data_IF_341032322241
#
_entry.id   IF_341032322241
#
_cell.length_a   1.000
_cell.length_b   1.000
_cell.length_c   1.000
_cell.angle_alpha   90.00
_cell.angle_beta   90.00
_cell.angle_gamma   90.00
#
_symmetry.space_group_name_H-M   'P 1'
#
loop_
_entity.id
_entity.type
_entity.pdbx_description
1 polymer ?
#
# COMPACT_ATOMS: atom_id res chain seq x y z
N UNK A 1 9.19 -11.33 6.11
CA UNK A 1 8.23 -9.75 5.77
C UNK A 1 8.80 -8.62 6.08
N UNK A 2 9.18 -8.21 4.99
CA UNK A 2 9.38 -6.57 5.21
C UNK A 2 8.65 -5.49 5.12
N UNK A 3 8.98 -4.57 5.65
CA UNK A 3 8.05 -3.08 6.02
C UNK A 3 9.61 -2.07 5.44
N UNK A 4 9.04 -1.28 4.69
CA UNK A 4 10.31 -0.40 3.51
C UNK A 4 9.70 0.84 3.77
N UNK A 5 10.29 1.89 3.50
CA UNK A 5 10.18 3.14 2.76
C UNK A 5 9.87 3.04 1.45
N UNK A 6 8.63 3.82 0.85
CA UNK A 6 8.97 3.48 -0.37
C UNK A 6 9.54 4.18 -1.29
N UNK A 7 10.01 3.81 -2.42
CA UNK A 7 11.63 4.26 -2.86
C UNK A 7 11.13 5.17 -3.79
N UNK A 8 12.21 6.03 -4.11
CA UNK A 8 12.10 7.00 -5.29
C UNK A 8 12.50 6.67 -6.97
N UNK A 9 13.10 5.39 -6.39
CA UNK A 9 12.91 4.79 -7.94
C UNK A 9 12.25 3.75 -7.71
N UNK A 10 11.22 3.70 -9.33
CA UNK A 10 10.16 2.85 -8.95
C UNK A 10 10.53 1.40 -8.77
N UNK A 11 9.98 0.44 -8.10
CA UNK A 11 10.26 -1.17 -8.50
C UNK A 11 11.83 -1.39 -8.18
N UNK A 12 12.64 -0.56 -7.17
CA UNK A 12 13.83 -0.91 -6.50
C UNK A 12 13.59 -2.20 -5.47
N UNK A 13 12.33 -2.26 -5.05
CA UNK A 13 12.43 -3.63 -4.23
C UNK A 13 11.76 -4.74 -5.37
N UNK A 14 11.90 -4.85 -6.44
CA UNK A 14 11.88 -5.74 -7.31
C UNK A 14 12.38 -7.27 -6.60
N UNK A 15 13.67 -7.48 -6.55
CA UNK A 15 14.65 -8.28 -6.16
C UNK A 15 14.00 -8.65 -4.69
N UNK A 16 13.54 -8.02 -3.88
CA UNK A 16 13.04 -8.46 -2.63
C UNK A 16 12.12 -9.30 -2.59
N UNK A 17 10.64 -8.82 -3.34
CA UNK A 17 9.60 -9.39 -3.55
C UNK A 17 9.60 -10.52 -3.75
N UNK A 18 10.66 -10.79 -5.25
CA UNK A 18 10.53 -12.32 -5.47
C UNK A 18 11.23 -12.81 -5.22
N UNK A 19 11.84 -12.56 -3.89
CA UNK A 19 13.07 -13.22 -3.38
C UNK A 19 12.29 -14.78 -2.05
N UNK A 20 12.62 -16.33 -2.23
CA UNK A 20 11.93 -17.16 -1.68
C UNK A 20 11.93 -17.05 -0.21
N UNK A 21 12.55 -16.42 0.32
CA UNK A 21 12.04 -16.24 2.12
C UNK A 21 11.90 -14.81 2.34
N UNK A 22 11.21 -14.26 1.00
CA UNK A 22 10.27 -12.76 1.62
C UNK A 22 8.96 -13.32 1.50
N UNK A 23 8.05 -13.30 2.10
CA UNK A 23 6.78 -13.31 2.08
C UNK A 23 5.79 -11.90 1.60
N UNK A 24 6.27 -10.87 2.00
CA UNK A 24 5.66 -9.95 1.54
C UNK A 24 6.38 -8.68 1.68
N UNK A 25 6.69 -7.85 0.89
CA UNK A 25 6.86 -6.74 1.39
C UNK A 25 5.81 -5.37 1.10
N UNK A 26 6.05 -4.59 2.48
CA UNK A 26 5.16 -3.41 2.82
C UNK A 26 5.73 -2.27 2.73
N UNK A 27 5.15 -1.53 2.62
CA UNK A 27 5.29 0.07 2.38
C UNK A 27 4.96 1.36 3.61
N UNK A 28 5.40 1.55 4.25
CA UNK A 28 5.50 2.79 5.48
C UNK A 28 5.11 3.77 4.51
N UNK A 29 3.89 4.81 4.76
CA UNK A 29 4.07 5.90 4.41
C UNK A 29 4.43 7.08 4.22
N UNK A 30 5.41 6.91 5.33
CA UNK A 30 6.97 7.93 5.81
C UNK A 30 6.37 9.31 5.93
N UNK A 31 5.52 9.64 6.23
CA UNK A 31 5.88 11.23 6.35
C UNK A 31 4.88 11.84 5.22
N UNK A 32 4.31 10.99 3.92
CA UNK A 32 3.66 11.54 2.94
C UNK A 32 2.25 11.53 3.24
N UNK A 33 1.39 12.57 2.68
CA UNK A 33 -0.07 12.43 2.93
C UNK A 33 -0.49 11.14 2.14
N UNK A 34 -1.44 10.81 2.35
CA UNK A 34 -2.29 9.67 2.18
C UNK A 34 -2.28 9.75 0.43
N UNK A 35 -2.68 10.94 -0.32
CA UNK A 35 -2.88 10.84 -1.56
C UNK A 35 -1.07 10.73 -2.22
N UNK A 36 -0.13 11.08 -1.94
CA UNK A 36 0.63 10.96 -2.28
C UNK A 36 1.73 9.69 -1.69
N UNK A 37 1.36 8.97 -0.81
CA UNK A 37 1.81 7.52 -0.39
C UNK A 37 1.25 6.48 -1.52
N UNK A 38 -0.09 6.86 -1.65
CA UNK A 38 -0.87 6.06 -2.67
C UNK A 38 -0.04 6.19 -4.08
N UNK A 39 -0.23 6.96 -4.55
CA UNK A 39 0.52 7.83 -6.08
C UNK A 39 1.88 6.77 -6.32
N UNK A 40 2.76 7.11 -5.27
CA UNK A 40 3.46 6.68 -5.21
C UNK A 40 3.94 4.89 -4.99
N UNK A 41 3.05 4.62 -4.17
CA UNK A 41 2.88 3.26 -4.00
C UNK A 41 2.67 2.14 -5.29
N UNK A 42 1.17 2.82 -6.22
CA UNK A 42 1.18 2.46 -7.10
C UNK A 42 2.11 2.21 -8.50
N UNK A 43 3.13 2.96 -8.40
CA UNK A 43 4.36 2.59 -9.07
C UNK A 43 5.21 1.04 -8.71
N UNK A 44 5.47 0.87 -7.70
CA UNK A 44 6.24 -0.44 -6.81
C UNK A 44 5.03 -1.59 -6.96
N UNK A 45 5.01 -2.10 -7.71
CA UNK A 45 4.38 -3.83 -8.11
C UNK A 45 4.48 -4.39 -7.40
N UNK A 46 3.71 -5.11 -6.45
CA UNK A 46 3.42 -5.99 -5.60
C UNK A 46 4.19 -5.57 -3.88
N UNK A 47 4.24 -4.30 -4.05
CA UNK A 47 4.47 -3.85 -2.36
C UNK A 47 3.20 -3.21 -2.09
N UNK A 48 2.91 -3.57 -0.84
CA UNK A 48 1.46 -3.33 -0.33
C UNK A 48 1.72 -2.16 1.06
N UNK A 49 1.00 -1.23 0.91
CA UNK A 49 0.69 -0.92 2.31
C UNK A 49 0.65 -0.93 3.44
N UNK A 50 1.39 -0.44 4.17
CA UNK A 50 1.07 -0.69 5.80
C UNK A 50 1.20 0.71 6.69
N UNK A 51 0.25 1.18 6.34
CA UNK A 51 0.33 2.81 6.55
C UNK A 51 -0.72 3.35 8.04
N UNK A 52 -0.61 3.84 8.77
CA UNK A 52 -0.98 4.01 10.02
C UNK A 52 -1.51 5.60 9.96
N UNK A 53 -0.47 6.69 10.34
CA UNK A 53 -1.18 8.06 10.18
C UNK A 53 -2.04 8.54 8.62
N UNK A 54 -1.72 7.99 7.69
CA UNK A 54 -2.14 7.94 6.17
C UNK A 54 -3.13 7.24 6.36
N UNK A 55 -3.52 6.76 7.41
CA UNK A 55 -4.87 5.58 7.13
C UNK A 55 -5.83 6.27 7.99
N UNK A 56 -5.19 6.95 8.99
CA UNK A 56 -6.45 7.86 9.71
C UNK A 56 -6.33 9.19 9.23
N UNK A 57 -5.75 10.16 8.11
CA UNK A 57 -5.70 10.78 7.77
C UNK A 57 -7.25 11.47 7.41
N UNK A 58 -7.60 12.57 8.29
CA UNK A 58 -8.90 13.60 8.23
C UNK A 58 -9.74 12.71 9.34
N UNK A 59 -9.37 11.61 9.69
CA UNK A 59 -10.33 11.18 10.86
C UNK A 59 -10.33 11.95 12.17
N UNK A 60 -11.69 12.25 12.75
CA UNK A 60 -11.77 12.92 14.26
C UNK A 60 -12.99 12.06 15.03
N UNK A 61 -12.75 12.64 15.68
CA UNK A 61 -13.87 11.89 17.53
C UNK A 61 -14.78 13.13 17.35
N UNK A 62 -14.48 14.25 16.56
CA UNK A 62 -15.89 15.39 16.04
C UNK A 62 -16.97 15.04 14.88
N UNK A 63 -16.21 14.45 14.22
CA UNK A 63 -17.18 13.34 12.98
C UNK A 63 -18.96 12.61 13.75
N UNK A 64 -19.16 12.68 12.92
CA UNK A 64 -20.63 11.67 12.66
C UNK A 64 -20.20 10.34 12.42
N UNK A 65 -20.39 9.32 13.28
CA UNK A 65 -20.50 8.00 12.97
C UNK A 65 -20.77 7.59 11.13
N UNK A 66 -21.62 8.11 10.66
CA UNK A 66 -21.57 8.28 9.40
C UNK A 66 -20.43 9.30 8.93
N UNK A 67 -19.99 10.24 8.97
CA UNK A 67 -18.69 10.96 8.35
C UNK A 67 -17.50 10.01 8.52
N UNK A 68 -17.21 9.51 9.94
CA UNK A 68 -16.31 9.05 9.91
C UNK A 68 -16.04 7.48 9.41
N UNK A 69 -17.28 6.64 9.49
CA UNK A 69 -17.44 5.56 8.23
C UNK A 69 -16.90 5.20 6.88
N UNK A 70 -17.74 6.37 6.07
CA UNK A 70 -17.38 6.94 4.92
C UNK A 70 -15.99 7.29 4.69
N UNK A 71 -15.76 8.33 5.49
CA UNK A 71 -14.05 8.73 5.37
C UNK A 71 -13.08 7.07 5.46
N UNK A 72 -13.24 6.50 6.48
CA UNK A 72 -12.58 5.30 6.81
C UNK A 72 -12.34 4.40 5.34
N UNK A 73 -13.67 4.41 4.69
CA UNK A 73 -14.03 3.61 3.60
C UNK A 73 -13.19 4.01 2.49
N UNK A 74 -13.72 5.14 2.13
CA UNK A 74 -12.55 5.61 1.22
C UNK A 74 -11.35 5.83 1.00
N UNK A 75 -10.70 5.79 2.66
CA UNK A 75 -9.41 5.55 3.14
C UNK A 75 -8.90 4.37 2.96
N UNK A 76 -9.73 3.64 3.20
CA UNK A 76 -9.40 2.06 3.03
C UNK A 76 -9.46 1.48 1.13
N UNK A 77 -10.30 2.42 0.83
CA UNK A 77 -10.60 2.19 -1.15
C UNK A 77 -9.39 2.09 -1.71
N UNK A 78 -8.69 3.70 -1.94
CA UNK A 78 -8.03 4.05 -2.15
C UNK A 78 -6.56 3.71 -2.16
N UNK A 79 -6.53 3.41 -0.51
CA UNK A 79 -5.14 2.33 0.08
C UNK A 79 -5.12 0.90 -0.63
N UNK A 80 -6.23 0.50 -1.10
CA UNK A 80 -6.08 -1.12 -1.39
C UNK A 80 -5.56 -0.78 -2.78
N UNK A 81 -6.83 -0.04 -3.44
CA UNK A 81 -6.08 0.50 -4.99
C UNK A 81 -4.56 0.62 -5.50
N UNK A 82 -3.92 1.53 -4.87
CA UNK A 82 -2.93 1.84 -4.78
C UNK A 82 -1.73 0.22 -4.57
N UNK A 83 -2.60 -0.29 -3.52
CA UNK A 83 -1.69 -1.58 -2.93
C UNK A 83 -1.91 -2.85 -4.07
N UNK A 84 -2.85 -3.29 -4.24
CA UNK A 84 -2.85 -4.08 -6.10
C UNK A 84 -2.39 -4.19 -7.28
N UNK A 85 -1.76 -2.95 -7.20
CA UNK A 85 -0.44 -2.75 -8.70
C UNK A 85 0.70 -4.10 -8.90
N UNK A 86 -0.11 -4.82 -9.56
CA UNK A 86 1.00 -5.61 -10.03
C UNK A 86 0.50 -7.20 -9.51
N UNK A 87 -0.49 -7.62 -8.67
CA UNK A 87 -0.31 -8.64 -7.36
C UNK A 87 -1.24 -9.32 -8.84
N UNK A 88 -1.37 -9.45 -10.10
CA UNK A 88 -2.39 -10.12 -11.06
C UNK A 88 -1.20 -10.64 -11.66
N UNK A 89 0.00 -10.48 -11.98
CA UNK A 89 0.88 -10.85 -12.63
C UNK A 89 1.60 -12.37 -11.56
N UNK A 90 1.83 -11.79 -10.40
CA UNK A 90 2.70 -12.63 -9.35
C UNK A 90 1.55 -14.00 -8.79
N UNK A 91 0.08 -14.02 -8.92
CA UNK A 91 -0.78 -14.97 -8.73
C UNK A 91 -0.37 -15.94 -10.64
N UNK A 92 -0.31 -15.39 -11.27
CA UNK A 92 -0.28 -15.76 -12.50
C UNK A 92 0.92 -16.74 -12.85
N UNK A 93 2.22 -16.28 -12.50
CA UNK A 93 3.93 -17.13 -12.63
C UNK A 93 3.57 -18.18 -11.34
N UNK A 94 2.96 -17.88 -10.14
CA UNK A 94 2.99 -19.16 -9.45
C UNK A 94 2.15 -20.08 -9.41
N UNK A 95 1.08 -20.11 -10.47
CA UNK A 95 0.10 -21.29 -10.78
C UNK A 95 0.55 -21.76 -12.63
N UNK A 96 1.52 -21.75 -12.91
CA UNK A 96 2.09 -22.07 -14.28
C UNK A 96 3.30 -23.08 -13.92
N UNK A 97 3.69 -22.63 -12.18
CA UNK A 97 5.15 -23.49 -11.88
C UNK A 97 4.61 -24.46 -10.85
#
# INVERSE_FOLDING_TARGET
ILKLTIPNENNLFTPCINHPNVIRVFALSGGYSRDEANSRLSLNKGMVASFSRALTEGLSAQQSDEEFNLMLDSSIESIYQASITGIEQELKIKIMQ
#
